data_IF_747365484269
#
_entry.id   IF_747365484269
#
_cell.length_a   1.000
_cell.length_b   1.000
_cell.length_c   1.000
_cell.angle_alpha   90.00
_cell.angle_beta   90.00
_cell.angle_gamma   90.00
#
_symmetry.space_group_name_H-M   'P 1'
#
loop_
_entity.id
_entity.type
_entity.pdbx_description
1 polymer ?
#
# COMPACT_ATOMS: atom_id res chain seq x y z
N UNK A 1 4.81 -3.88 27.37
CA UNK A 1 6.12 -3.50 25.78
C UNK A 1 7.05 -3.11 26.59
N UNK A 2 7.94 -3.65 26.86
CA UNK A 2 9.39 -2.71 27.12
C UNK A 2 9.46 -1.52 26.28
N UNK A 3 9.87 -0.68 27.12
CA UNK A 3 10.14 0.67 26.30
C UNK A 3 11.45 1.13 25.04
N UNK A 4 11.68 0.31 24.64
CA UNK A 4 12.24 -0.07 22.90
C UNK A 4 11.52 -1.20 22.40
N UNK A 5 10.65 -1.89 22.36
CA UNK A 5 9.91 -2.32 21.45
C UNK A 5 9.14 -1.60 20.71
N UNK A 6 8.66 -1.72 19.42
CA UNK A 6 8.12 -1.64 18.63
C UNK A 6 6.52 -2.46 18.30
N UNK A 7 5.93 -1.85 18.55
CA UNK A 7 4.37 -2.30 18.94
C UNK A 7 3.69 -2.88 17.87
N UNK A 8 3.05 -4.57 17.97
CA UNK A 8 2.44 -5.68 16.76
C UNK A 8 1.28 -4.85 16.78
N UNK A 9 0.46 -4.30 15.90
CA UNK A 9 -1.34 -4.07 15.87
C UNK A 9 -1.85 -5.09 15.12
N UNK A 10 -3.03 -5.60 15.04
CA UNK A 10 -3.53 -6.16 14.04
C UNK A 10 -5.60 -5.34 13.73
N UNK A 11 -5.38 -5.16 12.56
CA UNK A 11 -6.60 -4.25 12.23
C UNK A 11 -7.66 -4.50 11.31
N UNK A 12 -8.95 -4.51 11.71
CA UNK A 12 -9.66 -4.85 11.10
C UNK A 12 -10.84 -3.85 10.47
N UNK A 13 -11.30 -3.82 9.22
CA UNK A 13 -12.39 -3.18 8.87
C UNK A 13 -12.97 -3.82 7.28
N UNK A 14 -14.05 -3.76 7.38
CA UNK A 14 -15.36 -4.21 6.61
C UNK A 14 -14.50 -3.76 5.08
N UNK A 15 -14.69 -2.26 4.81
CA UNK A 15 -14.07 -1.26 3.64
C UNK A 15 -12.90 -0.64 4.00
N UNK A 16 -12.17 -0.09 2.68
CA UNK A 16 -11.37 0.31 2.55
C UNK A 16 -11.17 1.87 3.71
N UNK A 17 -12.35 2.68 3.50
CA UNK A 17 -12.41 3.95 4.64
C UNK A 17 -12.46 3.09 6.43
N UNK A 18 -13.49 2.29 6.64
CA UNK A 18 -13.47 1.57 8.11
C UNK A 18 -12.28 1.36 8.20
N UNK A 19 -11.43 0.43 7.74
CA UNK A 19 -10.18 -0.07 8.25
C UNK A 19 -8.81 1.43 8.19
N UNK A 20 -8.98 2.39 7.44
CA UNK A 20 -8.07 3.44 7.53
C UNK A 20 -8.27 4.27 8.57
N UNK A 21 -9.94 4.33 8.82
CA UNK A 21 -9.86 5.51 10.22
C UNK A 21 -9.75 4.48 11.23
N UNK A 22 -9.92 3.30 11.79
CA UNK A 22 -9.11 2.18 12.62
C UNK A 22 -7.92 2.53 12.78
N UNK A 23 -6.94 2.65 11.34
CA UNK A 23 -5.40 2.13 11.40
C UNK A 23 -5.36 3.61 11.73
N UNK A 24 -5.95 4.66 11.74
CA UNK A 24 -5.27 5.67 12.25
C UNK A 24 -4.99 5.67 13.46
N UNK A 25 -6.75 5.34 14.24
CA UNK A 25 -6.25 5.46 15.94
C UNK A 25 -5.58 4.54 16.62
N UNK A 26 -5.62 3.52 15.73
CA UNK A 26 -4.62 2.40 16.64
C UNK A 26 -3.45 2.63 16.78
N UNK A 27 -2.70 3.42 15.60
CA UNK A 27 -1.73 3.56 15.68
C UNK A 27 -1.00 5.17 16.61
N UNK A 28 -2.19 6.05 16.67
CA UNK A 28 -2.32 7.33 16.87
C UNK A 28 -2.11 6.47 18.64
N UNK A 29 -3.03 5.96 19.37
CA UNK A 29 -2.77 5.63 20.59
C UNK A 29 -1.88 4.81 21.12
N UNK A 30 -1.53 3.96 20.05
CA UNK A 30 -0.85 2.67 20.92
C UNK A 30 0.65 2.86 19.90
N UNK A 31 1.15 3.62 19.45
CA UNK A 31 2.16 3.54 17.75
C UNK A 31 2.97 4.42 19.51
N UNK A 32 4.75 3.66 18.92
CA UNK A 32 5.30 4.10 19.98
C UNK A 32 5.71 5.60 19.37
N UNK A 33 6.65 6.53 19.78
CA UNK A 33 7.14 7.65 19.31
C UNK A 33 8.64 7.70 19.36
N UNK A 34 8.66 7.91 17.65
CA UNK A 34 10.12 7.96 17.11
C UNK A 34 10.76 8.83 16.06
N UNK A 35 11.44 9.23 16.10
CA UNK A 35 11.89 10.33 14.93
C UNK A 35 12.26 9.61 13.69
N UNK A 36 12.27 10.14 12.37
CA UNK A 36 12.70 9.84 11.16
C UNK A 36 13.52 10.95 10.46
N UNK A 37 14.39 10.05 9.68
CA UNK A 37 14.90 10.56 8.45
C UNK A 37 13.98 12.04 8.17
N UNK A 38 13.12 12.16 7.80
CA UNK A 38 12.04 13.07 7.60
C UNK A 38 11.87 14.59 8.59
N UNK A 39 11.97 14.10 9.47
CA UNK A 39 11.56 14.88 10.42
C UNK A 39 12.50 16.31 10.45
N UNK A 40 11.54 17.71 10.95
CA UNK A 40 12.68 19.13 10.57
C UNK A 40 12.76 18.69 12.43
N UNK A 41 13.54 19.51 12.91
CA UNK A 41 14.15 20.23 14.04
C UNK A 41 13.11 20.12 15.11
N UNK A 42 11.93 20.90 14.67
CA UNK A 42 10.64 21.06 15.23
C UNK A 42 9.15 20.31 14.85
N UNK A 43 9.30 19.50 14.77
CA UNK A 43 8.51 18.00 14.16
C UNK A 43 8.59 17.36 15.56
N UNK A 44 7.63 17.09 15.85
CA UNK A 44 7.39 15.99 17.39
C UNK A 44 8.14 14.70 16.70
N UNK A 45 8.41 13.58 17.31
CA UNK A 45 8.18 12.26 16.86
C UNK A 45 7.21 11.76 16.47
N UNK A 46 7.39 10.92 15.54
CA UNK A 46 5.87 10.26 14.69
C UNK A 46 5.59 9.00 15.12
N UNK A 47 4.63 8.81 14.93
CA UNK A 47 3.84 7.48 15.89
C UNK A 47 3.99 6.28 14.65
N UNK A 48 4.47 5.31 15.63
CA UNK A 48 4.94 4.07 14.88
C UNK A 48 4.72 2.52 15.12
N UNK A 49 4.00 1.62 14.25
CA UNK A 49 3.74 0.47 14.89
C UNK A 49 4.23 -0.30 13.62
N UNK A 50 4.37 -1.80 14.04
CA UNK A 50 4.11 -2.79 13.09
C UNK A 50 2.73 -3.15 12.78
N UNK A 51 2.65 -3.54 11.82
CA UNK A 51 1.03 -3.05 11.42
C UNK A 51 0.13 -4.29 10.34
N UNK A 52 -0.85 -5.12 10.90
CA UNK A 52 -1.49 -5.66 10.20
C UNK A 52 -2.87 -5.19 9.71
N UNK A 53 -3.39 -4.96 8.53
CA UNK A 53 -4.41 -4.52 8.22
C UNK A 53 -5.22 -5.30 7.53
N UNK A 54 -6.53 -6.17 7.95
CA UNK A 54 -7.28 -6.40 7.39
C UNK A 54 -8.41 -5.90 6.44
N UNK A 55 -8.99 -5.96 5.37
CA UNK A 55 -9.21 -5.06 4.43
C UNK A 55 -10.51 -6.41 3.70
N UNK A 56 -11.83 -6.37 4.32
CA UNK A 56 -12.48 -7.34 4.53
C UNK A 56 -13.09 -7.53 3.17
N UNK A 57 -13.82 -6.23 2.18
CA UNK A 57 -14.33 -6.09 1.58
C UNK A 57 -13.80 -4.57 0.35
N UNK A 58 -12.83 -4.90 -0.24
CA UNK A 58 -11.80 -3.67 -0.99
C UNK A 58 -13.03 -3.09 -1.61
N UNK A 59 -14.05 -3.49 -2.31
CA UNK A 59 -14.88 -2.75 -3.37
C UNK A 59 -16.42 -2.81 -2.41
N UNK A 60 -16.42 -3.01 -1.22
CA UNK A 60 -17.73 -2.46 -0.75
C UNK A 60 -17.66 -1.17 -0.46
N UNK A 61 -19.13 -0.57 0.13
CA UNK A 61 -19.45 0.67 0.21
C UNK A 61 -19.53 1.61 1.48
N UNK A 62 -19.00 2.57 1.62
CA UNK A 62 -18.15 3.46 0.69
C UNK A 62 -17.08 2.95 0.52
N UNK A 63 -16.32 3.14 -0.22
CA UNK A 63 -15.28 2.48 -1.44
C UNK A 63 -14.14 4.33 -0.91
N UNK A 64 -14.77 5.18 -0.90
CA UNK A 64 -13.72 6.25 -1.10
C UNK A 64 -13.93 7.40 0.57
N UNK A 65 -12.84 7.41 0.84
CA UNK A 65 -13.04 8.42 2.16
C UNK A 65 -13.07 9.72 1.79
N UNK A 66 -13.91 10.39 2.84
CA UNK A 66 -13.60 11.91 2.21
C UNK A 66 -12.46 12.87 2.40
N UNK A 67 -11.09 12.54 2.91
CA UNK A 67 -10.06 12.68 3.62
C UNK A 67 -9.14 12.24 3.27
N UNK A 68 -8.24 12.13 1.64
CA UNK A 68 -7.32 11.65 0.96
C UNK A 68 -6.54 12.65 0.49
N UNK A 69 -4.97 12.66 0.25
CA UNK A 69 -4.68 13.53 0.00
C UNK A 69 -4.68 14.43 -1.08
N UNK A 70 -4.92 13.98 -2.32
CA UNK A 70 -4.54 14.61 -3.44
C UNK A 70 -5.78 14.06 -4.83
N UNK A 71 -6.97 14.50 -3.56
CA UNK A 71 -8.41 14.14 -4.16
C UNK A 71 -8.19 13.46 -5.53
N UNK A 72 -9.88 13.09 -6.48
CA UNK A 72 -10.37 12.13 -6.88
C UNK A 72 -9.23 12.18 -8.38
N UNK A 73 -8.80 13.30 -8.53
CA UNK A 73 -7.78 13.60 -10.38
C UNK A 73 -6.71 12.78 -10.06
N UNK A 74 -5.58 13.09 -8.79
CA UNK A 74 -4.69 12.49 -8.74
C UNK A 74 -4.41 11.10 -8.44
N UNK A 75 -5.59 10.44 -7.71
CA UNK A 75 -6.13 9.40 -7.51
C UNK A 75 -6.04 8.40 -8.20
N UNK A 76 -7.16 9.10 -9.68
CA UNK A 76 -7.03 8.69 -10.92
C UNK A 76 -6.04 8.01 -11.53
N UNK A 77 -4.46 9.40 -11.59
CA UNK A 77 -4.08 9.27 -11.98
C UNK A 77 -2.62 8.31 -11.45
N UNK A 78 -2.59 8.12 -10.40
CA UNK A 78 -2.01 7.05 -9.51
C UNK A 78 -2.24 5.78 -9.80
N UNK A 79 -3.63 5.34 -9.79
CA UNK A 79 -4.27 3.82 -10.27
C UNK A 79 -3.81 3.83 -11.42
N UNK A 80 -3.64 4.80 -12.68
CA UNK A 80 -3.05 4.15 -13.83
C UNK A 80 -1.62 4.12 -13.85
N UNK A 81 -1.16 4.94 -13.23
CA UNK A 81 0.56 4.18 -12.80
C UNK A 81 0.71 3.23 -12.35
N UNK A 82 0.18 2.76 -11.09
CA UNK A 82 0.27 1.24 -10.63
C UNK A 82 -0.26 0.15 -11.52
N UNK A 83 -1.63 0.47 -12.09
CA UNK A 83 -2.47 -0.71 -12.69
C UNK A 83 -1.80 -0.63 -14.38
N UNK A 84 -1.43 0.33 -14.81
CA UNK A 84 -1.12 0.70 -16.66
C UNK A 84 0.14 1.05 -16.79
N UNK A 85 1.16 1.44 -15.75
CA UNK A 85 2.47 1.70 -15.93
C UNK A 85 2.66 3.47 -16.42
N UNK A 86 1.82 4.22 -16.08
CA UNK A 86 1.59 5.09 -17.46
C UNK A 86 2.40 6.60 -17.35
N UNK A 87 3.46 6.11 -15.70
CA UNK A 87 4.86 6.81 -15.82
C UNK A 87 6.20 6.05 -16.01
N UNK A 88 5.99 4.81 -16.10
CA UNK A 88 7.46 3.78 -16.87
C UNK A 88 8.46 4.45 -17.52
N UNK A 89 7.75 5.07 -18.52
CA UNK A 89 8.49 5.83 -19.21
C UNK A 89 9.75 6.52 -18.50
N UNK A 90 9.67 7.87 -17.58
CA UNK A 90 10.10 9.10 -16.85
C UNK A 90 10.90 8.08 -15.69
N UNK A 91 11.09 7.08 -15.92
CA UNK A 91 12.47 6.04 -15.07
C UNK A 91 13.93 6.64 -15.48
N UNK A 92 14.80 6.76 -14.66
CA UNK A 92 16.33 7.08 -14.61
C UNK A 92 16.93 6.14 -15.43
N UNK A 93 17.65 6.04 -16.72
CA UNK A 93 18.43 4.91 -17.08
C UNK A 93 19.32 4.30 -15.83
N UNK A 94 19.52 2.64 -15.56
CA UNK A 94 20.79 2.24 -14.36
C UNK A 94 21.60 2.84 -13.72
N UNK A 95 22.51 3.61 -15.02
CA UNK A 95 23.63 4.32 -14.57
C UNK A 95 23.28 5.68 -13.66
N UNK A 96 22.36 5.92 -13.81
CA UNK A 96 22.06 7.73 -13.12
C UNK A 96 21.41 7.10 -12.00
N UNK A 97 20.80 5.64 -11.66
CA UNK A 97 20.40 5.29 -10.37
C UNK A 97 20.96 4.84 -9.67
N UNK A 98 22.53 4.32 -10.43
CA UNK A 98 23.72 3.70 -9.62
C UNK A 98 23.94 4.84 -8.35
N UNK A 99 23.68 6.32 -9.32
CA UNK A 99 24.49 7.28 -9.00
C UNK A 99 24.29 7.63 -7.09
N UNK A 100 22.78 6.86 -7.24
CA UNK A 100 22.15 7.78 -5.69
C UNK A 100 21.71 8.76 -5.94
N UNK A 101 22.49 9.77 -4.54
CA UNK A 101 22.35 10.80 -4.00
C UNK A 101 23.23 11.84 -4.90
N UNK A 102 23.95 11.97 -6.01
CA UNK A 102 25.23 12.19 -6.89
C UNK A 102 24.03 12.08 -8.41
N UNK A 103 23.23 12.10 -8.47
CA UNK A 103 22.30 11.66 -9.70
C UNK A 103 21.55 13.27 -9.55
N UNK A 104 21.89 13.91 -10.80
CA UNK A 104 21.37 15.35 -10.91
C UNK A 104 20.49 15.11 -11.71
N UNK A 105 19.93 14.07 -12.51
CA UNK A 105 19.22 13.27 -13.35
C UNK A 105 17.75 13.87 -12.23
N UNK A 106 16.37 14.11 -12.79
CA UNK A 106 15.53 14.52 -11.89
C UNK A 106 14.14 13.18 -12.15
N UNK A 107 14.43 12.37 -13.03
CA UNK A 107 13.36 10.99 -13.44
C UNK A 107 12.85 10.73 -11.77
N UNK A 108 12.28 9.69 -12.10
CA UNK A 108 12.09 8.67 -10.87
C UNK A 108 13.25 7.56 -10.91
N UNK A 109 13.22 6.69 -9.79
CA UNK A 109 14.16 5.63 -9.69
C UNK A 109 13.63 4.18 -9.74
N UNK A 110 12.18 4.21 -9.54
CA UNK A 110 11.21 3.25 -9.81
C UNK A 110 9.92 3.73 -10.00
N UNK A 111 9.19 2.72 -10.93
CA UNK A 111 7.68 2.68 -10.41
C UNK A 111 6.85 1.57 -9.97
N UNK A 112 5.89 1.52 -8.94
CA UNK A 112 5.46 0.29 -8.43
C UNK A 112 5.02 -1.09 -10.25
N UNK A 113 4.82 -0.36 -10.79
CA UNK A 113 3.89 -1.41 -11.91
C UNK A 113 5.52 -2.06 -12.81
N UNK A 114 6.25 -0.72 -13.18
CA UNK A 114 7.75 -1.50 -13.67
C UNK A 114 8.62 -2.59 -12.88
N UNK A 115 8.57 -2.43 -11.67
CA UNK A 115 9.20 -3.48 -11.15
C UNK A 115 8.45 -4.64 -10.74
N UNK A 116 7.22 -4.72 -11.28
CA UNK A 116 6.39 -5.75 -11.01
C UNK A 116 5.99 -6.54 -12.30
N UNK A 117 6.43 -5.87 -13.49
CA UNK A 117 6.03 -6.56 -14.77
C UNK A 117 7.33 -6.21 -15.21
N UNK A 118 8.64 -5.70 -15.31
CA UNK A 118 10.04 -5.81 -15.47
C UNK A 118 11.07 -5.75 -14.90
N UNK A 119 10.89 -6.52 -13.97
CA UNK A 119 11.52 -6.72 -13.09
C UNK A 119 13.36 -6.78 -14.14
N UNK A 120 14.53 -6.19 -14.18
CA UNK A 120 15.39 -6.18 -14.45
C UNK A 120 16.44 -7.17 -13.33
N UNK A 121 16.76 -8.46 -14.20
CA UNK A 121 17.89 -8.81 -13.40
C UNK A 121 19.09 -9.81 -14.35
N UNK A 122 20.25 -9.19 -14.33
CA UNK A 122 20.72 -9.48 -15.03
C UNK A 122 20.69 -9.28 -16.51
N UNK A 123 20.79 -10.22 -17.39
CA UNK A 123 20.45 -9.82 -18.92
C UNK A 123 18.99 -10.43 -19.00
N UNK A 124 17.99 -10.36 -18.29
CA UNK A 124 16.74 -10.93 -18.58
C UNK A 124 15.65 -9.75 -17.86
N UNK A 125 14.59 -9.59 -18.08
CA UNK A 125 13.15 -8.59 -18.08
C UNK A 125 12.50 -9.85 -16.95
N UNK A 126 11.81 -9.69 -15.81
CA UNK A 126 10.81 -10.57 -15.33
C UNK A 126 9.65 -10.08 -15.28
N UNK A 127 8.52 -10.44 -15.89
CA UNK A 127 7.16 -10.05 -15.56
C UNK A 127 6.69 -11.27 -14.66
N UNK A 128 6.61 -10.69 -13.04
CA UNK A 128 6.57 -11.16 -12.23
C UNK A 128 4.67 -11.10 -11.79
N UNK A 129 4.02 -10.46 -12.56
CA UNK A 129 2.27 -10.24 -12.63
C UNK A 129 1.58 -11.53 -13.52
N UNK A 130 2.93 -11.56 -14.79
CA UNK A 130 2.32 -12.75 -15.96
C UNK A 130 2.67 -13.89 -15.02
N UNK A 131 3.57 -14.34 -14.24
CA UNK A 131 4.16 -15.44 -13.90
C UNK A 131 3.02 -15.81 -12.94
N UNK A 132 2.78 -14.47 -11.91
CA UNK A 132 1.86 -15.20 -10.89
C UNK A 132 0.39 -15.16 -11.32
N UNK A 133 -0.31 -14.89 -12.59
CA UNK A 133 -1.64 -15.02 -13.42
C UNK A 133 -1.28 -16.44 -13.36
N UNK A 134 -0.73 -17.00 -14.13
CA UNK A 134 -0.02 -18.12 -15.11
C UNK A 134 0.21 -19.49 -14.17
N UNK A 135 0.62 -18.83 -12.69
CA UNK A 135 0.77 -20.14 -11.64
C UNK A 135 -0.74 -20.35 -11.10
N UNK A 136 -1.75 -19.32 -10.92
CA UNK A 136 -2.97 -19.31 -9.79
C UNK A 136 -3.44 -19.78 -10.74
N UNK A 137 -3.73 -19.57 -12.66
CA UNK A 137 -4.97 -20.09 -13.59
C UNK A 137 -4.39 -21.93 -13.36
N UNK A 138 -3.46 -22.44 -13.22
CA UNK A 138 -2.99 -23.72 -13.59
C UNK A 138 -2.94 -24.40 -12.04
N UNK A 139 -2.74 -23.78 -11.37
CA UNK A 139 -2.83 -24.42 -9.34
C UNK A 139 -3.31 -22.78 -8.79
N UNK A 140 -4.59 -22.87 -7.93
CA UNK A 140 -4.96 -21.65 -7.60
C UNK A 140 -4.34 -21.98 -5.96
N UNK A 141 -4.56 -22.86 -5.52
CA UNK A 141 -4.11 -23.14 -4.12
C UNK A 141 -2.34 -22.70 -3.86
N UNK A 142 -1.87 -22.28 -4.98
CA UNK A 142 -0.45 -22.11 -4.49
C UNK A 142 0.28 -21.00 -3.80
N UNK A 143 1.59 -21.60 -2.83
CA UNK A 143 1.89 -21.05 -2.43
C UNK A 143 2.83 -19.88 -2.69
N UNK A 144 3.40 -19.96 -3.62
CA UNK A 144 4.36 -19.06 -4.94
C UNK A 144 4.22 -17.89 -5.61
N UNK A 145 2.95 -17.65 -5.45
CA UNK A 145 2.31 -16.81 -6.33
C UNK A 145 2.55 -15.43 -5.89
N UNK A 146 4.03 -14.85 -6.09
CA UNK A 146 4.31 -13.61 -5.55
C UNK A 146 4.97 -12.55 -6.61
N UNK A 147 5.65 -11.52 -6.33
CA UNK A 147 6.29 -10.60 -7.35
C UNK A 147 6.58 -9.50 -6.05
N UNK A 148 7.65 -9.28 -5.93
CA UNK A 148 8.95 -8.32 -5.01
C UNK A 148 8.85 -6.63 -5.83
N UNK A 149 9.69 -5.98 -5.74
CA UNK A 149 9.63 -4.39 -5.90
C UNK A 149 10.93 -4.32 -5.17
N UNK A 150 11.90 -4.38 -4.56
CA UNK A 150 12.75 -3.98 -4.13
C UNK A 150 14.26 -5.34 -4.81
N UNK A 151 14.70 -4.19 -4.99
CA UNK A 151 16.06 -4.76 -5.72
C UNK A 151 17.62 -4.43 -5.27
N UNK A 152 18.07 -5.75 -4.51
CA UNK A 152 19.80 -4.98 -3.78
C UNK A 152 20.54 -4.41 -4.58
N UNK A 153 20.47 -4.16 -5.85
CA UNK A 153 21.63 -3.42 -6.13
C UNK A 153 21.27 -2.11 -6.48
N UNK A 154 20.25 -1.84 -6.85
CA UNK A 154 19.53 -0.37 -7.31
C UNK A 154 19.07 0.40 -5.91
N UNK A 155 18.31 -0.16 -4.62
CA UNK A 155 17.56 0.38 -4.19
C UNK A 155 18.42 0.74 -2.65
N UNK A 156 19.62 0.27 -2.17
CA UNK A 156 20.49 0.43 -0.88
C UNK A 156 20.95 1.95 -1.37
N UNK A 157 21.61 2.49 -1.99
CA UNK A 157 22.06 3.49 -2.34
C UNK A 157 20.60 5.00 -2.51
N UNK A 158 19.55 4.47 -2.97
CA UNK A 158 18.95 5.76 -2.99
C UNK A 158 17.90 6.33 -1.39
N UNK A 159 17.64 7.66 -1.35
CA UNK A 159 16.96 7.98 -0.33
C UNK A 159 15.47 7.48 -0.51
N UNK A 160 14.91 7.43 -1.23
CA UNK A 160 13.71 7.26 -1.87
C UNK A 160 13.39 5.87 -2.65
N UNK A 161 14.02 4.85 -1.70
CA UNK A 161 13.78 3.25 -2.53
C UNK A 161 12.29 2.30 -2.16
N UNK A 162 11.41 2.04 -2.92
CA UNK A 162 10.36 1.23 -2.87
C UNK A 162 9.95 1.02 -1.15
N UNK A 163 8.47 1.40 -1.32
CA UNK A 163 8.22 0.95 -0.28
C UNK A 163 7.07 -0.19 0.02
N UNK A 164 6.68 -0.19 -0.71
CA UNK A 164 6.08 -1.85 -1.50
C UNK A 164 7.38 -2.56 -1.12
N UNK A 165 7.39 -4.10 -0.98
CA UNK A 165 8.42 -4.79 -0.76
C UNK A 165 7.51 -6.30 -1.78
N UNK A 166 6.60 -6.23 -1.49
CA UNK A 166 6.21 -7.85 -2.04
C UNK A 166 4.66 -7.72 -2.18
N UNK A 167 4.38 -8.34 -3.50
CA UNK A 167 2.79 -8.74 -3.12
C UNK A 167 2.49 -10.37 -3.45
N UNK A 168 1.91 -10.85 -2.79
CA UNK A 168 1.44 -12.57 -2.62
C UNK A 168 -0.10 -12.67 -2.96
N UNK A 169 0.03 -13.55 -3.92
CA UNK A 169 -2.24 -14.33 -3.65
C UNK A 169 -2.22 -15.65 -3.80
N UNK A 170 -3.15 -16.26 -3.74
CA UNK A 170 -3.65 -17.59 -3.57
C UNK A 170 -5.63 -17.25 -4.13
N UNK A 171 -5.64 -18.42 -4.83
CA UNK A 171 -7.34 -18.81 -4.55
C UNK A 171 -7.27 -19.86 -3.90
N UNK A 172 -8.67 -19.71 -3.38
CA UNK A 172 -9.13 -20.38 -2.26
C UNK A 172 -10.79 -20.50 -2.63
N UNK A 173 -11.52 -22.27 -2.82
CA UNK A 173 -12.92 -22.39 -3.17
C UNK A 173 -13.23 -22.03 -1.97
N UNK A 174 -14.36 -21.78 -1.77
CA UNK A 174 -15.44 -21.74 -0.67
C UNK A 174 -16.56 -22.26 -0.52
N UNK A 175 -17.36 -22.21 -0.15
CA UNK A 175 -18.53 -23.65 0.32
C UNK A 175 -19.33 -23.50 -0.95
N UNK A 176 -19.33 -22.98 -1.78
CA UNK A 176 -20.39 -23.13 -3.22
C UNK A 176 -18.94 -23.57 -3.98
N UNK A 177 -18.10 -23.45 -4.11
CA UNK A 177 -17.04 -23.92 -5.12
C UNK A 177 -16.05 -23.40 -5.69
N UNK A 178 -16.77 -21.67 -5.61
CA UNK A 178 -16.27 -20.83 -6.12
C UNK A 178 -14.87 -20.33 -6.06
N UNK A 179 -13.83 -19.90 -6.83
CA UNK A 179 -12.58 -19.59 -6.47
C UNK A 179 -12.91 -18.10 -6.22
N UNK A 180 -12.19 -18.03 -4.88
CA UNK A 180 -11.70 -16.53 -4.37
C UNK A 180 -10.93 -16.14 -4.31
N UNK A 181 -10.08 -15.06 -5.04
CA UNK A 181 -8.66 -14.51 -4.49
C UNK A 181 -8.69 -13.34 -3.72
N UNK A 182 -7.53 -13.90 -2.98
CA UNK A 182 -6.73 -13.21 -1.82
C UNK A 182 -5.66 -12.80 -1.96
N UNK A 183 -5.38 -11.03 -1.53
CA UNK A 183 -4.27 -10.73 -1.94
C UNK A 183 -3.62 -9.80 -0.43
N UNK A 184 -2.22 -10.11 -0.46
CA UNK A 184 -1.41 -9.77 0.78
C UNK A 184 -0.52 -8.81 0.17
N UNK A 185 -0.20 -7.80 1.08
CA UNK A 185 1.09 -6.68 0.48
C UNK A 185 1.71 -6.73 1.67
N UNK A 186 2.98 -6.30 1.33
CA UNK A 186 3.91 -6.22 2.35
C UNK A 186 5.16 -5.24 2.32
N UNK A 187 5.27 -3.97 3.16
CA UNK A 187 5.51 -3.00 3.50
C UNK A 187 6.91 -2.50 4.54
N UNK A 188 7.59 -1.74 3.92
CA UNK A 188 8.89 -2.08 4.61
C UNK A 188 8.74 -0.43 5.58
N UNK A 189 8.24 0.18 4.39
CA UNK A 189 7.88 1.40 5.75
C UNK A 189 6.44 2.27 5.05
N UNK A 190 5.49 2.67 5.48
CA UNK A 190 3.96 3.10 5.46
C UNK A 190 3.83 4.03 5.90
N UNK A 191 3.28 5.78 5.20
CA UNK A 191 2.84 6.77 5.41
C UNK A 191 1.15 6.23 5.97
N UNK A 192 0.84 6.68 6.70
CA UNK A 192 -0.59 5.88 7.05
C UNK A 192 -1.78 7.36 7.01
N UNK A 193 -1.23 8.53 7.22
CA UNK A 193 -2.29 9.63 7.10
C UNK A 193 -2.50 9.77 5.28
N UNK A 194 -1.28 10.27 4.87
CA UNK A 194 -1.13 10.79 3.36
C UNK A 194 -1.29 9.93 2.04
N UNK A 195 -0.53 8.66 2.08
CA UNK A 195 -0.08 7.80 1.24
C UNK A 195 -0.86 6.27 1.10
N UNK A 196 -1.67 5.85 2.54
CA UNK A 196 -1.71 4.35 3.04
C UNK A 196 -3.23 4.33 1.70
N UNK A 197 -3.87 5.29 1.98
CA UNK A 197 -5.52 5.17 1.16
C UNK A 197 -5.45 5.07 -0.09
N UNK A 198 -4.75 5.95 -1.01
CA UNK A 198 -4.77 5.91 -2.16
C UNK A 198 -3.72 4.82 -2.57
N UNK A 199 -2.80 4.65 -1.66
CA UNK A 199 -2.38 2.80 -2.42
C UNK A 199 -2.98 1.67 -2.11
N UNK A 200 -3.53 1.49 -1.50
CA UNK A 200 -5.03 0.40 -1.02
C UNK A 200 -5.58 0.41 -2.09
N UNK A 201 -6.65 1.87 -2.62
CA UNK A 201 -7.17 2.08 -4.11
C UNK A 201 -5.91 1.41 -5.02
N UNK A 202 -5.44 2.02 -5.34
CA UNK A 202 -4.86 1.32 -6.65
C UNK A 202 -3.94 -0.44 -6.37
N UNK A 203 -3.96 -0.92 -5.16
CA UNK A 203 -3.41 -2.07 -5.22
C UNK A 203 -4.61 -2.99 -5.17
N UNK A 204 -6.04 -2.72 -4.69
CA UNK A 204 -7.18 -3.14 -4.75
C UNK A 204 -7.59 -3.08 -6.40
N UNK A 205 -6.91 -2.08 -7.20
CA UNK A 205 -7.72 -1.91 -8.79
C UNK A 205 -6.24 -3.05 -9.36
N UNK A 206 -5.79 -3.23 -8.69
CA UNK A 206 -4.53 -4.24 -9.33
C UNK A 206 -5.01 -5.90 -8.92
N UNK A 207 -5.39 -5.86 -8.19
CA UNK A 207 -5.67 -7.09 -7.52
C UNK A 207 -7.19 -7.45 -8.30
N UNK A 208 -8.11 -6.43 -8.31
CA UNK A 208 -9.17 -6.80 -9.67
C UNK A 208 -8.77 -7.49 -11.02
N UNK A 209 -7.92 -6.84 -11.91
CA UNK A 209 -7.11 -6.72 -12.91
C UNK A 209 -6.33 -8.21 -12.89
N UNK A 210 -5.70 -8.63 -11.66
CA UNK A 210 -5.41 -9.73 -11.82
C UNK A 210 -6.32 -10.66 -11.92
N UNK A 211 -7.29 -11.02 -10.65
CA UNK A 211 -8.22 -11.94 -11.04
C UNK A 211 -9.30 -12.34 -12.35
N UNK A 212 -9.47 -10.74 -12.88
CA UNK A 212 -9.82 -10.90 -13.93
C UNK A 212 -8.77 -11.76 -15.63
N UNK A 213 -8.14 -11.54 -15.26
CA UNK A 213 -6.76 -12.11 -16.18
C UNK A 213 -6.86 -13.84 -15.68
N UNK A 214 -6.75 -14.37 -14.12
CA UNK A 214 -6.87 -15.60 -14.04
C UNK A 214 -8.27 -16.31 -14.18
N UNK A 215 -9.14 -15.40 -13.99
CA UNK A 215 -10.51 -16.36 -14.90
C UNK A 215 -10.47 -16.44 -15.83
N UNK A 216 -9.93 -15.54 -17.15
CA UNK A 216 -9.23 -15.43 -18.48
C UNK A 216 -8.66 -16.71 -18.51
N UNK A 217 -7.84 -16.59 -18.15
CA UNK A 217 -6.80 -17.71 -18.14
C UNK A 217 -7.18 -19.28 -18.01
N UNK A 218 -8.05 -19.31 -16.68
CA UNK A 218 -8.47 -20.59 -16.18
C UNK A 218 -9.33 -21.06 -16.71
N UNK A 219 -10.41 -20.19 -17.43
CA UNK A 219 -11.82 -20.57 -17.51
C UNK A 219 -12.74 -20.81 -16.49
N UNK A 220 -12.82 -20.22 -15.61
CA UNK A 220 -13.17 -20.30 -14.17
C UNK A 220 -13.70 -18.41 -13.20
N UNK A 221 -14.90 -18.51 -13.47
CA UNK A 221 -15.08 -17.30 -12.32
C UNK A 221 -14.21 -17.27 -11.61
N UNK A 222 -13.31 -15.68 -11.21
CA UNK A 222 -12.72 -15.32 -9.97
C UNK A 222 -13.76 -14.33 -9.23
N UNK A 223 -13.51 -14.50 -8.01
CA UNK A 223 -14.35 -13.37 -7.30
C UNK A 223 -12.94 -12.92 -6.36
N UNK A 224 -13.60 -11.63 -6.17
CA UNK A 224 -12.34 -11.00 -4.94
C UNK A 224 -12.82 -11.02 -3.66
N UNK A 225 -11.88 -11.84 -3.06
CA UNK A 225 -11.83 -11.55 -1.34
C UNK A 225 -11.26 -10.65 -0.31
N UNK A 226 -10.75 -10.90 0.40
CA UNK A 226 -9.95 -9.92 1.20
C UNK A 226 -8.67 -9.01 0.77
N UNK A 227 -8.47 -8.28 1.12
CA UNK A 227 -7.10 -8.00 0.96
C UNK A 227 -6.18 -7.11 2.05
N UNK A 228 -5.22 -7.52 2.46
CA UNK A 228 -4.31 -7.68 3.63
C UNK A 228 -2.83 -6.74 3.30
N UNK A 229 -3.03 -5.40 4.12
CA UNK A 229 -1.36 -4.94 4.47
C UNK A 229 -0.90 -5.45 5.56
N UNK A 230 0.61 -5.81 5.00
CA UNK A 230 1.36 -5.67 6.27
C UNK A 230 2.90 -4.76 6.19
N UNK A 231 2.79 -4.13 7.20
CA UNK A 231 3.75 -3.04 7.43
C UNK A 231 4.55 -3.00 8.55
N UNK A 232 6.09 -3.29 7.83
CA UNK A 232 7.04 -3.16 9.07
C UNK A 232 6.65 -2.28 9.87
N UNK A 233 6.77 -1.00 9.39
CA UNK A 233 6.46 0.53 9.66
C UNK A 233 5.70 1.28 9.64
N UNK A 234 3.95 1.28 9.86
CA UNK A 234 3.04 1.67 9.67
C UNK A 234 3.29 3.30 10.76
N UNK A 235 3.52 4.43 9.97
CA UNK A 235 3.34 5.71 10.63
C UNK A 235 2.60 6.75 10.57
N UNK A 236 2.25 7.73 11.50
CA UNK A 236 1.67 9.16 11.32
C UNK A 236 3.19 9.96 11.74
N UNK A 237 2.65 10.71 10.68
CA UNK A 237 4.46 11.69 10.74
C UNK A 237 4.08 13.03 11.90
N UNK A 238 4.80 13.14 12.66
CA UNK A 238 4.77 14.10 13.42
C UNK A 238 4.31 15.55 13.20
N UNK A 239 5.45 16.15 11.54
CA UNK A 239 4.35 16.82 11.28
C UNK A 239 3.20 16.81 10.77
N UNK A 240 2.35 15.91 10.93
CA UNK A 240 0.92 15.87 10.41
C UNK A 240 -0.14 16.34 11.56
N UNK A 241 0.52 15.86 12.84
CA UNK A 241 -0.73 16.19 13.83
C UNK A 241 -1.22 17.16 14.51
N UNK A 242 -0.64 18.37 14.12
CA UNK A 242 -1.70 19.84 14.48
C UNK A 242 -3.04 19.15 13.02
N UNK A 243 -3.27 18.52 11.92
CA UNK A 243 -3.98 18.04 11.02
C UNK A 243 -4.61 17.18 11.82
N UNK A 244 -4.05 16.53 12.48
CA UNK A 244 -5.29 15.36 12.83
C UNK A 244 -5.82 15.87 14.60
N UNK A 245 -5.21 16.47 14.96
CA UNK A 245 -5.77 17.30 16.47
C UNK A 245 -6.60 18.51 16.23
N UNK A 246 -6.69 18.84 15.10
CA UNK A 246 -7.72 20.07 14.35
C UNK A 246 -7.12 21.47 15.48
N UNK A 247 -8.01 22.34 15.21
CA UNK A 247 -7.64 23.57 15.87
C UNK A 247 -9.09 24.20 16.38
N UNK A 248 -8.93 24.00 17.74
CA UNK A 248 -10.00 24.08 18.46
C UNK A 248 -10.67 25.83 18.38
N UNK A 249 -9.45 26.77 18.76
CA UNK A 249 -9.58 28.25 18.61
C UNK A 249 -10.26 28.80 17.01
N UNK A 250 -10.03 27.73 15.96
CA UNK A 250 -10.27 28.05 14.85
C UNK A 250 -11.78 27.38 14.45
N UNK A 251 -12.19 26.87 15.42
CA UNK A 251 -13.44 25.97 15.14
C UNK A 251 -13.20 24.22 14.54
N UNK A 252 -12.27 24.25 14.30
CA UNK A 252 -11.55 23.23 13.58
C UNK A 252 -11.79 21.80 13.71
N UNK A 253 -12.47 20.87 13.98
CA UNK A 253 -12.45 19.16 14.69
C UNK A 253 -11.38 19.03 13.98
N UNK A 254 -11.03 18.22 15.30
CA UNK A 254 -9.82 16.78 15.45
C UNK A 254 -10.64 15.91 14.38
N UNK A 255 -9.79 15.07 13.39
CA UNK A 255 -9.83 13.95 12.89
C UNK A 255 -10.57 13.01 13.64
N UNK A 256 -10.17 12.86 15.42
CA UNK A 256 -11.33 11.92 16.05
C UNK A 256 -12.44 12.28 16.40
N UNK A 257 -12.56 13.51 16.39
CA UNK A 257 -13.97 13.95 16.82
C UNK A 257 -14.90 14.20 15.58
N UNK A 258 -14.26 14.16 14.15
CA UNK A 258 -15.33 14.15 13.19
C UNK A 258 -15.38 12.90 13.09
N UNK A 259 -14.80 11.30 13.62
CA UNK A 259 -14.94 10.27 13.27
C UNK A 259 -16.30 9.65 14.63
N UNK A 260 -16.55 10.29 15.28
CA UNK A 260 -17.44 10.64 16.15
C UNK A 260 -18.79 10.95 15.95
N UNK A 261 -18.56 12.01 15.49
CA UNK A 261 -19.80 12.83 14.73
C UNK A 261 -20.56 12.15 13.65
N UNK A 262 -19.55 11.60 13.00
CA UNK A 262 -20.16 10.81 11.83
C UNK A 262 -20.49 9.14 11.52
N UNK A 263 -22.01 9.27 11.22
CA UNK A 263 -22.53 7.67 11.17
C UNK A 263 -22.18 7.51 9.54
N UNK A 264 -22.06 6.46 9.27
CA UNK A 264 -21.44 6.00 8.01
C UNK A 264 -23.13 4.74 7.46
N UNK A 265 -23.65 5.31 8.19
CA UNK A 265 -25.52 4.68 8.24
C UNK A 265 -26.60 6.16 7.72
N UNK A 266 -25.78 7.08 7.12
CA UNK A 266 -26.52 7.70 6.23
C UNK A 266 -26.16 7.99 5.05
#
# INVERSE_FOLDING_TARGET
MNSGDIPVLSVFGETIPRAYERAIKEVWEKGVSVRTEYDLPEDPPSRDATVVITVEKPFGQPRFHRSFADGLGGLSEYVMEVVHGAHDYWIKPREEILKGIDSTDTRWTYTYHRRLVEYEIDNAIIDQLDFMVQKLARTGYSRRAQGITWNPVLDPPSDHPPCLQRIWGRLIEDEDGDLVFNMNTHWRSRDLYKAWFENVIALTALMRKIAEKISKESGRPVRLGRYVDISDSLHIYGSYFRELEGNPDRGIKSFFERLESRSFED
#
